data_IF_224327842298
#
_entry.id   IF_224327842298
#
_cell.length_a   1.000
_cell.length_b   1.000
_cell.length_c   1.000
_cell.angle_alpha   90.00
_cell.angle_beta   90.00
_cell.angle_gamma   90.00
#
_symmetry.space_group_name_H-M   'P 1'
#
loop_
_entity.id
_entity.type
_entity.pdbx_description
1 polymer ?
#
# COMPACT_ATOMS: atom_id res chain seq x y z
N UNK A 1 19.95 -19.75 8.40
CA UNK A 1 19.12 -19.50 9.80
C UNK A 1 18.40 -18.34 9.28
N UNK A 2 16.85 -18.49 8.97
CA UNK A 2 15.84 -18.13 8.47
C UNK A 2 15.50 -16.51 9.20
N UNK A 3 15.95 -15.46 9.30
CA UNK A 3 15.34 -14.47 10.17
C UNK A 3 14.31 -14.40 10.31
N UNK A 4 12.93 -14.79 11.11
CA UNK A 4 11.53 -14.90 11.12
C UNK A 4 11.42 -13.45 12.21
N UNK A 5 10.22 -12.79 11.37
CA UNK A 5 10.30 -11.14 11.61
C UNK A 5 9.21 -11.67 13.09
N UNK A 6 9.90 -10.75 14.09
CA UNK A 6 9.10 -11.08 15.55
C UNK A 6 8.20 -9.76 15.43
N UNK A 7 6.43 -9.81 14.72
CA UNK A 7 5.47 -8.71 14.73
C UNK A 7 5.10 -8.63 15.83
N UNK A 8 5.27 -7.90 16.76
CA UNK A 8 4.75 -7.92 18.28
C UNK A 8 3.15 -7.42 17.92
N UNK A 9 2.49 -8.31 18.40
CA UNK A 9 0.63 -8.53 17.67
C UNK A 9 0.24 -7.59 18.84
N UNK A 10 -0.96 -6.35 18.46
CA UNK A 10 -1.68 -6.47 19.44
C UNK A 10 -3.30 -6.54 18.70
N UNK A 11 -3.81 -7.27 19.90
CA UNK A 11 -5.12 -8.03 20.13
C UNK A 11 -5.79 -8.07 18.82
N UNK A 12 -6.44 -9.00 18.38
CA UNK A 12 -7.71 -9.51 17.43
C UNK A 12 -8.53 -9.63 17.54
N UNK A 13 -10.06 -8.66 17.84
CA UNK A 13 -11.19 -9.01 18.71
C UNK A 13 -11.68 -9.95 17.34
N UNK A 14 -12.29 -11.06 17.88
CA UNK A 14 -13.05 -12.05 17.28
C UNK A 14 -13.00 -12.54 16.06
N UNK A 15 -12.90 -14.05 16.13
CA UNK A 15 -12.54 -14.77 15.22
C UNK A 15 -13.26 -14.86 13.70
N UNK A 16 -13.55 -14.67 12.82
CA UNK A 16 -13.77 -15.90 11.53
C UNK A 16 -13.30 -14.91 10.23
N UNK A 17 -11.90 -15.25 9.45
CA UNK A 17 -11.77 -14.09 8.94
C UNK A 17 -11.37 -12.71 9.51
N UNK A 18 -10.07 -12.42 9.01
CA UNK A 18 -9.31 -11.43 10.05
C UNK A 18 -9.00 -10.66 8.85
N UNK A 19 -10.49 -9.93 8.34
CA UNK A 19 -10.35 -8.84 7.15
C UNK A 19 -9.56 -7.89 7.43
N UNK A 20 -9.17 -7.31 8.66
CA UNK A 20 -8.69 -6.23 9.24
C UNK A 20 -7.25 -6.93 10.18
N UNK A 21 -6.23 -5.83 10.45
CA UNK A 21 -5.34 -6.38 11.36
C UNK A 21 -4.20 -5.24 11.97
N UNK A 22 -3.66 -5.65 12.71
CA UNK A 22 -2.94 -4.63 13.25
C UNK A 22 -1.33 -4.91 14.04
N UNK A 23 -0.30 -4.31 13.16
CA UNK A 23 1.12 -4.64 13.28
C UNK A 23 1.80 -3.86 13.78
N UNK A 24 3.18 -4.17 14.99
CA UNK A 24 3.41 -3.09 15.21
C UNK A 24 5.55 -2.97 14.36
N UNK A 25 5.46 -2.34 13.96
CA UNK A 25 6.98 -2.00 13.32
C UNK A 25 7.44 -1.54 14.19
N UNK A 26 8.49 -2.35 14.54
CA UNK A 26 9.57 -1.31 15.38
C UNK A 26 11.53 -0.93 15.00
N UNK A 27 11.42 -1.30 13.82
CA UNK A 27 12.42 -0.89 12.79
C UNK A 27 11.95 -0.55 11.50
N UNK A 28 12.92 -0.02 10.80
CA UNK A 28 12.63 0.19 9.08
C UNK A 28 12.25 -1.07 8.25
N UNK A 29 13.54 -2.47 9.09
CA UNK A 29 13.38 -3.45 8.28
C UNK A 29 12.06 -4.15 8.77
N UNK A 30 11.16 -3.79 9.07
CA UNK A 30 10.22 -4.35 9.45
C UNK A 30 8.99 -3.95 9.11
N UNK A 31 9.58 -2.95 8.11
CA UNK A 31 8.53 -1.74 6.78
C UNK A 31 8.94 -2.79 5.85
N UNK A 32 9.90 -3.08 5.49
CA UNK A 32 10.64 -3.90 4.60
C UNK A 32 10.23 -5.10 4.44
N UNK A 33 10.06 -6.07 5.88
CA UNK A 33 9.53 -7.24 5.57
C UNK A 33 7.30 -6.67 5.47
N UNK A 34 6.95 -6.37 5.84
CA UNK A 34 5.64 -5.83 5.25
C UNK A 34 5.10 -5.41 3.98
N UNK A 35 6.80 -4.87 3.45
CA UNK A 35 6.40 -4.73 1.40
C UNK A 35 6.62 -6.20 1.18
N UNK A 36 7.08 -7.02 1.93
CA UNK A 36 7.27 -7.89 0.60
C UNK A 36 6.37 -8.99 1.11
N UNK A 37 5.69 -9.02 1.79
CA UNK A 37 4.61 -9.66 2.05
C UNK A 37 2.92 -9.21 1.21
N UNK A 38 3.02 -7.94 1.76
CA UNK A 38 2.07 -7.13 0.49
C UNK A 38 2.17 -7.53 -1.03
N UNK A 39 3.48 -8.03 -1.52
CA UNK A 39 3.16 -8.47 -3.03
C UNK A 39 2.65 -9.45 -3.40
N UNK A 40 2.85 -10.12 -2.45
CA UNK A 40 1.53 -11.53 -2.53
C UNK A 40 0.43 -11.52 -1.89
N UNK A 41 -0.34 -10.43 -0.89
CA UNK A 41 -1.11 -10.32 -0.46
C UNK A 41 -1.99 -9.49 -1.47
N UNK A 42 -1.17 -8.59 -2.02
CA UNK A 42 -2.30 -7.85 -3.13
C UNK A 42 -1.49 -7.66 -4.47
N UNK A 43 -1.11 -8.28 -5.47
CA UNK A 43 -0.54 -8.38 -6.05
C UNK A 43 -0.73 -7.37 -7.60
N UNK A 44 -2.49 -7.04 -7.68
CA UNK A 44 -2.79 -5.99 -8.41
C UNK A 44 -4.22 -5.68 -7.30
N UNK A 45 -4.69 -4.45 -8.29
CA UNK A 45 -5.38 -3.27 -7.57
C UNK A 45 -4.91 -2.14 -6.29
N UNK A 46 -5.82 -1.55 -6.23
CA UNK A 46 -5.87 -0.13 -4.98
C UNK A 46 -5.88 -0.29 -3.97
N UNK A 47 -4.61 0.22 -3.44
CA UNK A 47 -4.53 0.62 -2.32
C UNK A 47 -3.96 2.22 -1.65
N UNK A 48 -4.85 2.42 -0.65
CA UNK A 48 -5.15 3.79 0.12
C UNK A 48 -4.27 3.63 0.89
N UNK A 49 -3.05 4.59 1.13
CA UNK A 49 -2.37 4.64 2.01
C UNK A 49 -2.71 6.08 3.26
N UNK A 50 -3.28 5.91 4.26
CA UNK A 50 -3.10 7.04 5.10
C UNK A 50 -2.22 7.36 6.22
N UNK A 51 -1.89 8.12 7.34
CA UNK A 51 -1.34 8.62 7.98
C UNK A 51 -0.30 10.18 7.77
N UNK A 52 -0.10 10.51 8.94
CA UNK A 52 0.94 12.01 9.06
C UNK A 52 1.67 12.17 8.50
N UNK A 53 2.06 13.65 7.49
CA UNK A 53 3.08 13.70 7.07
C UNK A 53 4.25 13.18 8.11
N UNK A 54 5.08 12.07 7.41
CA UNK A 54 6.52 11.98 8.04
C UNK A 54 6.19 10.11 8.53
N UNK A 55 4.79 9.71 8.81
CA UNK A 55 4.81 8.38 9.06
C UNK A 55 5.20 7.22 8.33
N UNK A 56 5.44 7.31 7.21
CA UNK A 56 6.02 6.38 6.15
C UNK A 56 5.65 5.95 4.95
N UNK A 57 4.51 6.89 4.50
CA UNK A 57 3.95 6.15 3.48
C UNK A 57 4.83 5.70 2.52
N UNK A 58 5.17 6.53 2.05
CA UNK A 58 6.24 6.92 0.84
C UNK A 58 7.56 5.57 1.10
N UNK A 59 8.06 5.25 2.00
CA UNK A 59 9.33 4.86 2.83
C UNK A 59 8.38 3.09 2.51
N UNK A 60 7.03 2.57 2.59
CA UNK A 60 6.36 1.61 2.67
C UNK A 60 6.08 1.54 0.97
N UNK A 61 5.89 2.50 0.30
CA UNK A 61 5.91 2.36 -1.19
C UNK A 61 7.21 1.97 -1.49
N UNK A 62 8.59 2.91 -1.50
CA UNK A 62 9.51 2.59 -1.96
C UNK A 62 9.68 1.21 -1.31
N UNK A 63 9.82 0.75 -0.85
CA UNK A 63 10.07 -0.96 -0.63
C UNK A 63 9.55 -1.57 -0.94
N UNK A 64 7.94 -1.80 -1.24
CA UNK A 64 6.83 -2.31 -2.20
C UNK A 64 7.49 -2.76 -3.48
N UNK A 65 7.84 -1.52 -4.07
CA UNK A 65 8.21 -1.92 -5.51
C UNK A 65 9.50 -2.27 -5.50
N UNK A 66 10.47 -1.89 -4.71
CA UNK A 66 11.68 -2.59 -4.51
C UNK A 66 11.21 -4.50 -4.53
N UNK A 67 10.71 -4.87 -3.85
CA UNK A 67 10.41 -6.16 -3.23
C UNK A 67 9.50 -6.77 -4.64
N UNK A 68 8.65 -5.81 -5.21
CA UNK A 68 8.35 -6.21 -6.90
C UNK A 68 9.25 -6.35 -8.31
N UNK A 69 10.90 -5.73 -7.43
CA UNK A 69 11.90 -6.07 -8.60
C UNK A 69 11.96 -4.61 -9.19
N UNK A 70 11.93 -3.31 -8.48
CA UNK A 70 12.17 -2.28 -9.09
C UNK A 70 13.88 -1.36 -8.54
N UNK A 71 14.83 -1.21 -9.12
CA UNK A 71 15.59 -0.86 -9.36
C UNK A 71 16.30 0.18 -8.65
N UNK A 72 15.15 1.35 -9.08
CA UNK A 72 15.79 2.95 -9.48
C UNK A 72 14.91 3.64 -8.10
N UNK A 73 15.57 5.07 -8.01
CA UNK A 73 14.80 5.98 -6.85
C UNK A 73 13.28 5.91 -7.41
N UNK A 74 12.93 5.80 -5.62
CA UNK A 74 11.43 6.03 -5.28
C UNK A 74 11.12 7.35 -4.80
N UNK A 75 10.69 8.08 -4.93
CA UNK A 75 10.44 9.65 -4.19
C UNK A 75 8.85 9.80 -4.34
N UNK A 76 8.20 10.25 -3.23
CA UNK A 76 6.52 11.07 -3.13
C UNK A 76 6.95 11.81 -4.41
N UNK A 77 5.48 11.75 -5.31
CA UNK A 77 5.00 12.39 -6.32
C UNK A 77 3.88 13.13 -6.04
N UNK A 78 4.87 14.01 -4.97
CA UNK A 78 3.75 14.95 -4.46
C UNK A 78 3.43 16.39 -5.33
N UNK A 79 4.11 16.88 -5.88
CA UNK A 79 4.40 17.30 -7.08
C UNK A 79 3.97 17.36 -8.37
N UNK A 80 3.80 15.59 -8.83
CA UNK A 80 3.71 15.52 -10.18
C UNK A 80 2.21 14.47 -10.17
N UNK A 81 1.78 14.53 -8.53
CA UNK A 81 0.36 13.71 -8.67
C UNK A 81 0.44 12.31 -8.23
N UNK A 82 0.96 11.85 -9.75
CA UNK A 82 1.25 10.23 -10.40
C UNK A 82 2.60 10.22 -10.42
N UNK A 83 3.48 8.77 -10.36
CA UNK A 83 4.73 8.13 -10.79
C UNK A 83 4.53 7.23 -11.62
N UNK A 84 4.40 6.77 -12.56
CA UNK A 84 3.76 5.46 -13.30
C UNK A 84 5.52 4.47 -13.17
N UNK A 85 5.58 3.30 -12.63
CA UNK A 85 6.28 2.34 -13.05
C UNK A 85 6.14 0.79 -13.80
N UNK A 86 7.07 0.57 -14.60
CA UNK A 86 7.25 -0.18 -15.41
C UNK A 86 8.16 -1.62 -14.98
N UNK A 87 8.16 -2.94 -14.13
CA UNK A 87 8.51 -3.39 -13.35
C UNK A 87 8.57 -4.68 -14.27
N UNK A 88 9.69 -4.76 -14.94
CA UNK A 88 10.32 -6.50 -15.44
C UNK A 88 9.72 -7.72 -14.61
N UNK A 89 9.21 -8.63 -14.98
CA UNK A 89 9.15 -9.46 -14.36
C UNK A 89 9.97 -10.70 -14.86
N UNK A 90 9.80 -11.67 -13.99
CA UNK A 90 10.71 -12.80 -14.18
C UNK A 90 10.16 -13.65 -15.40
N UNK A 91 9.29 -14.31 -15.26
CA UNK A 91 7.93 -14.96 -16.31
C UNK A 91 8.38 -14.08 -17.31
N UNK A 92 8.48 -13.07 -17.79
CA UNK A 92 8.59 -12.22 -18.85
C UNK A 92 7.44 -11.16 -19.16
N UNK A 93 7.24 -10.06 -19.96
CA UNK A 93 6.04 -8.90 -19.62
C UNK A 93 6.55 -7.85 -18.90
N UNK A 94 5.89 -7.02 -18.30
CA UNK A 94 6.24 -5.87 -17.27
C UNK A 94 4.99 -5.54 -16.73
N UNK A 95 4.44 -5.31 -15.08
CA UNK A 95 4.04 -5.14 -14.09
C UNK A 95 4.08 -3.49 -14.25
N UNK A 96 2.79 -3.15 -14.65
CA UNK A 96 2.36 -1.67 -14.15
C UNK A 96 2.31 -1.31 -12.70
N UNK A 97 2.87 -0.22 -11.90
CA UNK A 97 2.63 -0.01 -10.89
C UNK A 97 2.66 1.73 -10.87
N UNK A 98 1.12 2.73 -10.52
CA UNK A 98 1.39 3.68 -10.32
C UNK A 98 1.13 4.31 -8.82
N UNK A 99 1.79 5.16 -8.34
CA UNK A 99 2.20 5.23 -7.31
C UNK A 99 1.96 7.53 -7.54
N UNK A 100 0.53 7.41 -6.64
CA UNK A 100 -0.10 8.53 -6.94
C UNK A 100 0.10 8.98 -5.20
N UNK A 101 0.02 10.56 -5.02
CA UNK A 101 0.34 11.36 -3.73
C UNK A 101 -0.57 12.95 -3.70
N UNK A 102 -1.90 12.68 -3.12
CA UNK A 102 -2.90 13.57 -3.61
C UNK A 102 -2.74 14.72 -2.40
N UNK A 103 -1.60 14.87 -1.89
CA UNK A 103 -1.70 15.81 -0.73
C UNK A 103 -1.94 17.52 -1.07
N UNK A 104 -0.87 17.41 -1.80
CA UNK A 104 -1.39 18.58 -2.68
C UNK A 104 -2.57 18.93 -3.18
N UNK A 105 -3.66 17.90 -3.55
CA UNK A 105 -4.54 18.19 -4.34
C UNK A 105 -5.61 19.47 -4.16
N UNK A 106 -5.80 20.35 -4.42
CA UNK A 106 -6.93 21.13 -4.64
C UNK A 106 -8.45 21.31 -4.79
N UNK A 107 -8.18 20.68 -5.87
CA UNK A 107 -9.66 20.43 -6.62
C UNK A 107 -9.75 18.73 -7.10
N UNK A 108 -10.49 18.01 -6.69
CA UNK A 108 -10.59 16.52 -6.42
C UNK A 108 -10.43 16.49 -8.21
N UNK A 109 -11.42 17.25 -8.91
CA UNK A 109 -11.63 17.32 -10.53
C UNK A 109 -10.19 17.40 -11.24
N UNK A 110 -9.16 17.63 -10.75
CA UNK A 110 -7.49 17.77 -11.30
C UNK A 110 -7.25 16.06 -11.93
N UNK A 111 -8.36 15.40 -11.14
CA UNK A 111 -7.49 13.87 -11.35
C UNK A 111 -7.86 13.68 -12.78
N UNK A 112 -9.26 13.56 -13.24
CA UNK A 112 -10.18 13.87 -14.51
C UNK A 112 -9.00 14.33 -15.37
N UNK A 113 -8.77 15.80 -15.42
CA UNK A 113 -7.57 16.26 -15.94
C UNK A 113 -6.73 15.27 -16.73
N UNK A 114 -5.51 14.66 -15.52
CA UNK A 114 -4.56 13.90 -15.96
C UNK A 114 -5.06 12.34 -17.10
N UNK A 115 -6.03 12.06 -16.60
CA UNK A 115 -6.74 10.65 -16.76
C UNK A 115 -6.28 9.74 -16.02
N UNK A 116 -6.36 10.20 -14.37
CA UNK A 116 -6.70 9.08 -13.54
C UNK A 116 -7.21 7.92 -13.13
N UNK A 117 -8.06 8.32 -13.85
CA UNK A 117 -9.62 6.99 -14.07
C UNK A 117 -9.18 5.80 -14.84
N UNK A 118 -7.80 6.39 -16.44
CA UNK A 118 -7.18 5.18 -17.04
C UNK A 118 -6.30 4.17 -16.23
N UNK A 119 -6.07 4.54 -15.09
CA UNK A 119 -5.28 3.32 -14.38
C UNK A 119 -5.56 2.14 -13.82
N UNK A 120 -7.35 2.73 -13.29
CA UNK A 120 -7.83 1.61 -13.24
C UNK A 120 -8.68 0.50 -14.37
N UNK A 121 -7.95 0.87 -15.51
CA UNK A 121 -8.53 -0.16 -16.61
C UNK A 121 -7.84 -1.00 -16.87
N UNK A 122 -6.67 -1.14 -16.01
CA UNK A 122 -5.65 -2.25 -16.22
C UNK A 122 -5.82 -3.35 -15.01
N UNK A 123 -6.54 -4.10 -15.18
CA UNK A 123 -6.68 -5.55 -14.00
C UNK A 123 -5.58 -6.00 -13.53
N UNK A 124 -4.15 -6.09 -13.73
CA UNK A 124 -2.70 -6.35 -13.47
C UNK A 124 -2.45 -5.20 -13.32
N UNK A 125 -2.45 -3.78 -12.61
CA UNK A 125 -2.03 -2.89 -11.87
C UNK A 125 -1.86 -2.94 -10.53
N UNK A 126 -1.01 -2.23 -10.23
CA UNK A 126 -1.01 -2.22 -8.56
C UNK A 126 -0.96 -0.43 -8.63
N UNK A 127 -1.99 -0.02 -7.90
CA UNK A 127 -2.29 1.52 -8.15
C UNK A 127 -1.68 1.72 -6.58
N UNK A 128 -0.92 2.94 -5.80
CA UNK A 128 -0.61 2.83 -4.23
C UNK A 128 -1.35 4.52 -4.51
N UNK A 129 -1.96 4.91 -3.32
CA UNK A 129 -2.85 6.07 -3.43
C UNK A 129 -2.00 6.57 -2.47
N UNK A 130 -1.43 7.55 -1.46
CA UNK A 130 -1.00 8.32 -0.62
C UNK A 130 -2.35 9.93 -0.47
N UNK A 131 -2.87 10.00 0.14
CA UNK A 131 -3.81 11.05 0.54
C UNK A 131 -4.90 10.81 0.48
N UNK A 132 -5.63 9.49 -0.21
CA UNK A 132 -6.95 9.43 -0.76
C UNK A 132 -8.15 9.93 -0.37
N UNK A 133 -8.19 10.59 0.88
CA UNK A 133 -9.21 11.28 1.55
C UNK A 133 -9.54 12.59 0.54
N UNK A 134 -8.16 12.97 0.09
CA UNK A 134 -8.29 14.71 -0.71
C UNK A 134 -9.33 14.16 -1.73
N UNK A 135 -9.74 13.24 -2.37
CA UNK A 135 -10.60 12.80 -3.47
C UNK A 135 -11.19 11.45 -3.07
N UNK A 136 -11.75 11.51 -2.06
CA UNK A 136 -12.05 9.80 -1.59
C UNK A 136 -13.58 10.08 -2.74
N UNK A 137 -14.90 10.77 -2.72
CA UNK A 137 -15.77 10.62 -3.49
C UNK A 137 -15.56 10.61 -5.40
N UNK A 138 -14.02 10.77 -5.50
CA UNK A 138 -13.88 10.54 -7.02
C UNK A 138 -13.17 9.37 -7.44
N UNK A 139 -12.61 8.70 -6.32
CA UNK A 139 -11.79 7.42 -6.56
C UNK A 139 -12.60 6.31 -6.11
N UNK A 140 -12.06 4.60 -6.86
CA UNK A 140 -12.99 3.82 -6.86
C UNK A 140 -12.42 3.68 -5.67
N UNK A 141 -13.43 3.00 -4.74
CA UNK A 141 -13.40 2.09 -3.41
C UNK A 141 -11.48 1.32 -3.36
N UNK A 142 -10.55 1.13 -2.50
CA UNK A 142 -9.17 0.65 -2.74
C UNK A 142 -9.79 -1.04 -2.15
N UNK A 143 -9.44 -1.79 -2.58
CA UNK A 143 -9.05 -3.32 -2.32
C UNK A 143 -8.61 -3.60 -0.83
N UNK A 144 -7.39 -2.56 -0.53
CA UNK A 144 -6.73 -2.60 0.92
C UNK A 144 -6.72 -1.06 1.47
N UNK A 145 -6.88 -0.79 2.51
CA UNK A 145 -6.59 0.48 2.91
C UNK A 145 -5.69 0.07 4.65
N UNK A 146 -4.43 0.88 4.28
CA UNK A 146 -3.43 0.95 4.93
C UNK A 146 -2.93 2.28 5.75
N UNK A 147 -3.37 2.23 6.86
CA UNK A 147 -3.25 3.67 7.96
C UNK A 147 -2.15 3.19 8.73
N UNK A 148 -0.66 4.32 8.67
CA UNK A 148 0.43 3.89 9.20
C UNK A 148 0.53 5.29 10.77
N UNK A 149 0.35 5.10 11.99
CA UNK A 149 0.75 5.87 13.00
C UNK A 149 2.24 6.23 13.35
N UNK A 150 2.87 7.09 13.59
CA UNK A 150 3.85 6.86 13.82
C UNK A 150 3.72 7.15 15.32
N UNK A 151 4.69 6.14 16.37
CA UNK A 151 4.31 6.41 18.00
C UNK A 151 5.65 7.40 18.60
N UNK A 152 5.28 7.44 19.18
CA UNK A 152 6.50 8.68 20.52
C UNK A 152 8.02 7.80 20.65
N UNK A 153 8.50 6.95 20.46
CA UNK A 153 9.16 5.80 20.10
C UNK A 153 10.07 5.59 19.02
N UNK A 154 9.41 5.94 18.09
CA UNK A 154 9.74 6.05 16.45
C UNK A 154 9.44 4.66 15.80
N UNK A 155 8.36 3.71 16.55
CA UNK A 155 7.98 2.56 16.10
C UNK A 155 7.02 3.49 15.32
N UNK A 156 6.19 2.53 14.53
CA UNK A 156 5.34 2.74 13.48
C UNK A 156 3.99 1.83 13.80
N UNK A 157 2.67 1.79 14.04
CA UNK A 157 1.60 1.15 14.29
C UNK A 157 1.04 1.18 12.94
N UNK A 158 0.64 0.15 12.13
CA UNK A 158 0.12 -0.06 10.75
C UNK A 158 -1.30 -0.86 11.02
N UNK A 159 -2.51 -0.48 10.81
CA UNK A 159 -3.35 -0.96 10.66
C UNK A 159 -4.10 -1.41 9.10
N UNK A 160 -4.14 -3.01 9.04
CA UNK A 160 -4.30 -2.69 7.25
C UNK A 160 -5.89 -3.28 7.74
N UNK A 161 -6.73 -3.09 6.47
CA UNK A 161 -8.26 -3.48 6.18
C UNK A 161 -8.77 -3.38 5.03
N UNK A 162 -8.64 -5.23 4.80
CA UNK A 162 -9.81 -5.51 3.25
C UNK A 162 -10.90 -4.72 3.41
N UNK A 163 -11.35 -4.33 2.14
CA UNK A 163 -12.69 -3.59 1.86
C UNK A 163 -13.43 -4.98 1.17
N UNK A 164 -14.95 -4.66 1.28
CA UNK A 164 -15.33 -5.50 0.56
C UNK A 164 -15.02 -6.00 -0.85
N UNK A 165 -14.45 -4.89 -1.64
CA UNK A 165 -13.83 -5.01 -3.05
C UNK A 165 -12.65 -6.40 -2.95
N UNK A 166 -11.65 -6.22 -2.32
CA UNK A 166 -10.46 -7.09 -1.69
C UNK A 166 -10.91 -8.23 -1.53
N UNK A 167 -12.19 -8.53 -0.26
CA UNK A 167 -12.52 -9.77 0.26
C UNK A 167 -13.09 -10.63 -0.90
N UNK A 168 -14.23 -9.58 -2.16
CA UNK A 168 -14.75 -10.07 -3.06
C UNK A 168 -13.43 -10.59 -4.35
N UNK A 169 -12.32 -10.15 -4.43
CA UNK A 169 -11.15 -10.20 -4.90
C UNK A 169 -10.30 -11.38 -4.21
N UNK A 170 -11.09 -12.19 -3.42
CA UNK A 170 -10.28 -13.52 -2.47
C UNK A 170 -8.88 -13.06 -1.78
N UNK A 171 -8.52 -11.49 -1.48
CA UNK A 171 -7.57 -11.45 -1.29
C UNK A 171 -7.48 -11.67 0.68
N UNK A 172 -6.16 -11.95 1.39
CA UNK A 172 -6.39 -12.38 2.57
C UNK A 172 -5.33 -11.80 3.31
N UNK A 173 -5.43 -11.46 5.10
CA UNK A 173 -4.35 -10.85 5.52
C UNK A 173 -3.68 -12.09 6.37
N UNK A 174 -4.44 -13.18 6.10
CA UNK A 174 -4.10 -14.45 7.20
C UNK A 174 -2.38 -14.68 7.11
N UNK A 175 -1.56 -14.60 6.32
CA UNK A 175 -0.56 -14.26 6.19
C UNK A 175 0.31 -13.56 7.04
N UNK A 176 0.11 -12.79 7.01
CA UNK A 176 0.53 -11.55 8.41
C UNK A 176 0.15 -12.02 9.79
N UNK A 177 -0.72 -12.42 10.27
CA UNK A 177 -0.44 -13.41 11.33
C UNK A 177 -0.11 -14.44 11.77
N UNK A 178 0.46 -15.28 10.83
CA UNK A 178 1.28 -16.58 11.35
C UNK A 178 2.66 -16.67 11.40
N UNK A 179 3.30 -15.55 11.61
CA UNK A 179 4.50 -14.81 11.77
C UNK A 179 4.56 -14.69 13.48
#
# INVERSE_FOLDING_TARGET
>A
MTNVPNFSKVEASDSTKSDAIQLLLSTEADTQLLAQQLVTIIPSGSVWLSGDLGAGKTTLTRYWLQALGHQGSVKSPTYTLVEPYQIAQVAGGSKSVYHADLYRLQDPEELSFIGFDEYFNDPNALIIIEWASQADEYLPAPHLFIDITQLSNHQRQVHLQLSKIGIHAGLSLATLMSN
#
